data_IF_456333982405
#
_entry.id   IF_456333982405
#
_cell.length_a   1.000
_cell.length_b   1.000
_cell.length_c   1.000
_cell.angle_alpha   90.00
_cell.angle_beta   90.00
_cell.angle_gamma   90.00
#
_symmetry.space_group_name_H-M   'P 1'
#
loop_
_entity.id
_entity.type
_entity.pdbx_description
1 polymer ?
#
# COMPACT_ATOMS: atom_id res chain seq x y z
N UNK A 1 -53.91 -1.34 4.14
CA UNK A 1 -53.16 0.25 4.58
C UNK A 1 -51.87 -0.09 4.31
N UNK A 2 -51.33 0.54 2.81
CA UNK A 2 -50.92 1.40 1.91
C UNK A 2 -49.20 1.55 3.05
N UNK A 3 -47.96 1.86 2.16
CA UNK A 3 -47.79 2.08 0.39
C UNK A 3 -46.57 2.21 0.85
N UNK A 4 -45.79 1.60 -0.86
CA UNK A 4 -44.67 1.99 -1.47
C UNK A 4 -43.22 2.33 -0.89
N UNK A 5 -42.73 1.07 -1.03
CA UNK A 5 -40.75 0.81 -0.99
C UNK A 5 -40.58 1.35 -2.53
N UNK A 6 -40.36 2.76 -2.62
CA UNK A 6 -39.80 3.57 -3.97
C UNK A 6 -38.29 3.55 -3.91
N UNK A 7 -38.22 2.10 -4.71
CA UNK A 7 -36.50 2.18 -5.17
C UNK A 7 -36.16 3.03 -6.80
N UNK A 8 -36.15 4.13 -6.31
CA UNK A 8 -35.07 5.60 -7.04
C UNK A 8 -33.51 4.37 -7.47
N UNK A 9 -33.69 3.40 -8.72
CA UNK A 9 -31.62 3.52 -9.50
C UNK A 9 -31.92 5.23 -9.99
N UNK A 10 -31.17 5.21 -9.33
CA UNK A 10 -30.62 6.54 -10.46
C UNK A 10 -30.12 6.01 -11.79
N UNK A 11 -30.50 6.54 -12.84
CA UNK A 11 -30.01 6.20 -14.20
C UNK A 11 -29.12 7.05 -14.42
N UNK A 12 -27.89 6.62 -14.31
CA UNK A 12 -26.75 7.67 -15.15
C UNK A 12 -26.99 7.99 -15.93
N UNK A 13 -26.90 8.76 -17.11
CA UNK A 13 -27.00 9.50 -18.40
C UNK A 13 -25.65 8.30 -18.81
N UNK A 14 -26.74 8.26 -19.88
CA UNK A 14 -25.55 7.02 -20.71
C UNK A 14 -24.99 8.12 -22.18
N UNK A 15 -24.21 8.78 -21.84
CA UNK A 15 -23.44 9.77 -22.75
C UNK A 15 -23.17 9.08 -23.89
N UNK A 16 -23.91 9.31 -25.16
CA UNK A 16 -23.83 8.62 -26.55
C UNK A 16 -22.62 8.69 -26.94
N UNK A 17 -21.57 7.33 -27.57
CA UNK A 17 -20.22 7.88 -28.41
C UNK A 17 -20.66 8.49 -29.76
N UNK A 18 -20.42 10.11 -29.44
CA UNK A 18 -20.42 10.95 -30.89
C UNK A 18 -19.11 10.59 -31.10
N UNK A 19 -17.98 9.32 -31.15
CA UNK A 19 -17.40 9.75 -31.60
C UNK A 19 -17.02 9.45 -33.53
N UNK A 20 -17.15 10.97 -34.11
CA UNK A 20 -16.39 10.86 -35.19
C UNK A 20 -15.46 10.64 -35.17
N UNK A 21 -15.31 9.23 -36.68
CA UNK A 21 -13.95 8.89 -37.12
C UNK A 21 -12.98 10.27 -37.69
N UNK A 22 -12.10 10.38 -36.63
CA UNK A 22 -11.18 11.69 -37.52
C UNK A 22 -10.02 10.56 -37.25
N UNK A 23 -10.35 9.75 -39.20
CA UNK A 23 -9.27 8.99 -39.59
C UNK A 23 -8.28 10.03 -40.10
N UNK A 24 -7.09 9.83 -39.47
CA UNK A 24 -5.77 10.35 -40.04
C UNK A 24 -4.74 11.73 -38.89
N UNK A 25 -4.68 10.74 -37.91
CA UNK A 25 -3.49 11.10 -36.84
C UNK A 25 -2.74 10.94 -37.03
N UNK A 26 -1.56 11.61 -37.93
CA UNK A 26 -0.08 12.18 -38.27
C UNK A 26 0.13 11.99 -36.81
N UNK A 27 1.28 11.42 -36.12
CA UNK A 27 1.99 11.39 -35.07
C UNK A 27 3.23 12.28 -34.72
N UNK A 28 3.11 13.38 -35.83
CA UNK A 28 4.50 14.32 -35.57
C UNK A 28 3.65 15.77 -35.80
N UNK A 29 2.62 15.92 -36.41
CA UNK A 29 1.82 16.95 -36.32
C UNK A 29 1.88 17.34 -35.17
N UNK A 30 2.49 18.79 -34.79
CA UNK A 30 2.28 19.40 -33.36
C UNK A 30 1.06 19.52 -33.00
N UNK A 31 0.75 19.34 -32.17
CA UNK A 31 -1.13 19.05 -31.45
C UNK A 31 -1.73 20.41 -32.08
N UNK A 32 -2.42 20.13 -32.68
CA UNK A 32 -3.29 20.89 -33.90
C UNK A 32 -4.07 21.94 -33.03
N UNK A 33 -4.65 22.80 -32.75
CA UNK A 33 -4.58 23.47 -31.71
C UNK A 33 -6.47 23.04 -31.44
N UNK A 34 -7.00 22.47 -32.24
CA UNK A 34 -8.60 21.31 -31.77
C UNK A 34 -8.31 20.55 -30.69
N UNK A 35 -6.95 19.63 -30.67
CA UNK A 35 -6.47 18.49 -29.75
C UNK A 35 -6.24 19.06 -28.56
N UNK A 36 -5.73 20.27 -28.64
CA UNK A 36 -5.61 21.38 -27.07
C UNK A 36 -6.93 21.77 -26.84
N UNK A 37 -7.95 22.43 -27.33
CA UNK A 37 -9.11 22.88 -27.29
C UNK A 37 -9.95 21.55 -26.69
N UNK A 38 -9.94 20.38 -26.87
CA UNK A 38 -10.40 18.72 -26.77
C UNK A 38 -9.73 19.11 -25.20
N UNK A 39 -8.42 18.83 -24.78
CA UNK A 39 -7.65 18.33 -23.81
C UNK A 39 -8.21 19.77 -22.67
N UNK A 40 -8.32 20.80 -23.34
CA UNK A 40 -8.81 22.29 -22.39
C UNK A 40 -10.36 21.95 -22.04
N UNK A 41 -11.10 21.93 -23.02
CA UNK A 41 -12.52 21.23 -22.47
C UNK A 41 -13.16 20.43 -21.77
N UNK A 42 -12.04 19.03 -21.73
CA UNK A 42 -11.77 18.21 -20.71
C UNK A 42 -11.45 18.59 -19.66
N UNK A 43 -10.66 19.40 -19.52
CA UNK A 43 -9.96 19.81 -18.33
C UNK A 43 -10.18 21.09 -17.36
N UNK A 44 -10.84 21.38 -17.86
CA UNK A 44 -11.65 22.98 -17.84
C UNK A 44 -13.01 23.17 -18.57
N UNK A 45 -14.09 22.15 -18.26
CA UNK A 45 -15.21 22.61 -19.15
C UNK A 45 -16.05 24.09 -18.69
N UNK A 46 -16.31 24.80 -19.80
CA UNK A 46 -17.00 25.79 -19.83
C UNK A 46 -18.20 26.32 -18.87
N UNK A 47 -18.39 25.32 -18.59
CA UNK A 47 -19.15 25.62 -17.10
C UNK A 47 -18.70 25.18 -15.73
N UNK A 48 -17.70 24.59 -15.51
CA UNK A 48 -16.65 24.28 -14.69
C UNK A 48 -16.78 24.99 -13.24
N UNK A 49 -17.21 25.98 -13.06
CA UNK A 49 -16.90 27.16 -12.54
C UNK A 49 -18.22 27.57 -11.67
N UNK A 50 -19.44 26.95 -12.52
CA UNK A 50 -20.90 26.97 -12.13
C UNK A 50 -20.86 26.24 -10.54
N UNK A 51 -21.74 27.02 -9.67
CA UNK A 51 -22.17 25.94 -8.51
C UNK A 51 -22.88 24.56 -8.62
N UNK A 52 -23.56 24.72 -9.42
CA UNK A 52 -23.99 22.81 -9.90
C UNK A 52 -23.46 22.43 -10.76
N UNK A 53 -22.00 22.71 -10.78
CA UNK A 53 -21.36 21.63 -11.90
C UNK A 53 -20.54 20.87 -11.01
N UNK A 54 -20.62 19.26 -11.67
CA UNK A 54 -19.57 18.33 -10.79
C UNK A 54 -18.00 18.16 -11.35
N UNK A 55 -17.89 19.21 -11.88
CA UNK A 55 -16.21 19.54 -11.90
C UNK A 55 -15.21 19.60 -10.59
N UNK A 56 -13.59 18.38 -10.82
CA UNK A 56 -13.72 18.54 -9.35
C UNK A 56 -12.55 19.98 -9.32
N UNK A 57 -12.45 20.54 -10.99
CA UNK A 57 -11.40 21.53 -10.74
C UNK A 57 -11.73 22.87 -10.44
N UNK A 58 -13.15 23.46 -10.39
CA UNK A 58 -14.14 24.94 -10.72
C UNK A 58 -14.94 25.25 -9.87
N UNK A 59 -15.37 24.53 -9.29
CA UNK A 59 -16.65 25.33 -8.22
C UNK A 59 -16.91 24.56 -6.78
N UNK A 60 -16.69 24.80 -5.76
CA UNK A 60 -17.46 24.41 -4.64
C UNK A 60 -18.78 23.91 -5.00
N UNK A 61 -18.84 22.47 -4.85
CA UNK A 61 -20.19 22.29 -4.42
C UNK A 61 -20.61 22.77 -3.77
N UNK A 62 -22.28 23.52 -3.81
CA UNK A 62 -23.22 23.75 -2.65
C UNK A 62 -23.41 22.93 -1.31
N UNK A 63 -23.80 21.86 -1.79
CA UNK A 63 -24.14 20.81 -1.15
C UNK A 63 -22.71 20.42 -0.41
N UNK A 64 -21.28 20.72 -0.45
CA UNK A 64 -20.28 20.33 0.29
C UNK A 64 -20.07 20.72 1.73
N UNK A 65 -20.90 22.20 1.25
CA UNK A 65 -20.79 22.76 3.10
C UNK A 65 -21.82 22.24 4.24
N UNK A 66 -22.91 21.64 3.70
CA UNK A 66 -24.02 20.90 3.78
C UNK A 66 -23.25 19.48 4.73
N UNK A 67 -22.97 18.75 3.78
CA UNK A 67 -22.26 17.51 3.79
C UNK A 67 -20.77 18.19 5.36
N UNK A 68 -20.93 18.56 4.75
CA UNK A 68 -18.88 18.76 6.07
C UNK A 68 -19.52 18.80 7.07
N UNK A 69 -20.80 20.36 7.40
CA UNK A 69 -21.41 20.19 8.60
C UNK A 69 -22.19 19.00 8.98
N UNK A 70 -22.65 18.78 8.26
CA UNK A 70 -23.25 17.17 8.70
C UNK A 70 -22.48 16.05 9.24
N UNK A 71 -20.74 16.00 8.43
CA UNK A 71 -20.03 15.46 9.13
C UNK A 71 -18.85 15.73 10.37
N UNK A 72 -19.24 16.64 10.43
CA UNK A 72 -17.93 17.84 11.51
C UNK A 72 -19.33 18.78 11.58
N UNK A 73 -19.90 19.03 12.42
CA UNK A 73 -20.66 19.88 13.20
C UNK A 73 -20.09 21.41 13.75
N UNK A 74 -18.92 20.78 14.21
CA UNK A 74 -18.14 22.47 15.01
C UNK A 74 -16.63 22.12 14.73
N UNK A 75 -16.08 23.22 14.95
CA UNK A 75 -14.79 23.13 14.66
C UNK A 75 -14.00 22.42 15.64
N UNK A 76 -14.16 21.94 17.16
CA UNK A 76 -13.66 20.90 17.92
C UNK A 76 -13.89 19.48 17.39
N UNK A 77 -15.22 19.58 16.74
CA UNK A 77 -15.20 17.93 16.66
C UNK A 77 -14.42 17.48 15.35
N UNK A 78 -14.21 18.42 14.52
CA UNK A 78 -13.13 18.61 13.30
C UNK A 78 -11.92 18.04 13.69
N UNK A 79 -11.22 18.84 14.72
CA UNK A 79 -10.23 18.27 15.47
C UNK A 79 -9.78 17.36 16.25
N UNK A 80 -11.12 16.89 16.79
CA UNK A 80 -10.94 15.21 17.54
C UNK A 80 -10.98 13.96 16.38
N UNK A 81 -11.84 14.29 15.57
CA UNK A 81 -11.45 13.22 14.58
C UNK A 81 -10.02 13.08 13.79
N UNK A 82 -9.54 14.50 13.90
CA UNK A 82 -8.32 14.80 12.67
C UNK A 82 -7.38 14.00 14.38
N UNK A 83 -7.25 14.09 15.35
CA UNK A 83 -6.45 13.75 16.78
C UNK A 83 -6.89 12.00 16.20
N UNK A 84 -7.72 11.77 17.17
CA UNK A 84 -8.22 10.18 16.47
C UNK A 84 -7.49 9.66 15.30
N UNK A 85 -7.64 9.92 14.19
CA UNK A 85 -7.27 9.49 12.95
C UNK A 85 -6.04 9.40 12.76
N UNK A 86 -4.88 10.34 12.89
CA UNK A 86 -3.50 10.73 13.40
C UNK A 86 -3.06 9.29 14.40
N UNK A 87 -3.76 9.40 15.68
CA UNK A 87 -3.51 8.59 16.55
C UNK A 87 -3.39 6.77 16.12
N UNK A 88 -4.70 6.61 15.80
CA UNK A 88 -4.76 5.39 14.89
C UNK A 88 -4.09 4.93 13.77
N UNK A 89 -3.59 6.05 12.86
CA UNK A 89 -2.18 5.77 11.97
C UNK A 89 -0.60 5.75 12.80
N UNK A 90 -0.56 5.89 13.95
CA UNK A 90 0.76 5.88 14.72
C UNK A 90 0.57 4.38 15.05
N UNK A 91 -0.95 4.11 15.26
CA UNK A 91 -0.75 2.59 16.23
C UNK A 91 -0.45 1.76 15.16
N UNK A 92 -1.38 2.03 13.85
CA UNK A 92 -1.16 1.10 12.86
C UNK A 92 0.50 0.77 11.98
N UNK A 93 0.53 2.18 12.31
CA UNK A 93 2.32 2.08 11.95
C UNK A 93 3.25 1.18 13.02
N UNK A 94 3.05 1.84 14.48
CA UNK A 94 3.48 0.90 15.73
C UNK A 94 3.46 -0.92 15.46
N UNK A 95 2.05 -1.27 14.95
CA UNK A 95 1.50 -2.45 15.12
C UNK A 95 2.47 -3.39 13.64
N UNK A 96 2.44 -2.30 12.65
CA UNK A 96 2.91 -2.74 11.21
C UNK A 96 4.38 -3.25 12.06
N UNK A 97 5.70 -1.97 12.53
CA UNK A 97 6.54 -2.16 12.91
C UNK A 97 7.04 -3.24 13.72
N UNK A 98 6.08 -3.51 14.50
CA UNK A 98 6.28 -4.86 15.62
C UNK A 98 5.92 -6.21 14.59
N UNK A 99 4.91 -6.69 14.00
CA UNK A 99 4.94 -7.41 13.38
C UNK A 99 6.41 -7.65 12.00
N UNK A 100 7.01 -6.93 11.95
CA UNK A 100 8.13 -6.66 10.50
C UNK A 100 9.40 -7.30 11.71
N UNK A 101 9.27 -6.32 13.23
CA UNK A 101 10.13 -7.23 13.94
C UNK A 101 10.46 -8.53 14.11
N UNK A 102 8.94 -8.59 14.50
CA UNK A 102 8.97 -10.25 15.13
C UNK A 102 9.22 -11.09 13.78
N UNK A 103 8.92 -10.94 12.75
CA UNK A 103 9.34 -11.54 11.62
C UNK A 103 10.53 -11.94 11.20
N UNK A 104 11.70 -10.54 11.51
CA UNK A 104 13.00 -10.53 11.89
C UNK A 104 13.82 -10.91 12.40
N UNK A 105 13.09 -11.07 13.98
CA UNK A 105 13.64 -11.80 14.89
C UNK A 105 13.57 -13.37 14.63
N UNK A 106 12.14 -13.79 14.23
CA UNK A 106 12.17 -15.41 13.67
C UNK A 106 13.17 -15.34 12.76
N UNK A 107 13.63 -14.98 11.74
CA UNK A 107 14.21 -15.24 10.71
C UNK A 107 15.75 -15.22 11.16
N UNK A 108 15.82 -14.65 12.12
CA UNK A 108 17.15 -14.61 13.00
C UNK A 108 17.90 -15.56 13.40
N UNK A 109 16.61 -16.05 14.10
CA UNK A 109 17.12 -17.13 15.40
C UNK A 109 17.19 -18.44 14.50
N UNK A 110 16.32 -18.43 12.99
CA UNK A 110 16.46 -19.59 12.65
C UNK A 110 17.86 -19.80 11.62
N UNK A 111 18.22 -18.57 11.16
CA UNK A 111 19.44 -18.80 10.73
C UNK A 111 20.84 -18.91 11.66
N UNK A 112 20.52 -18.43 13.27
CA UNK A 112 20.99 -19.00 14.26
C UNK A 112 21.01 -20.64 14.65
N UNK A 113 20.06 -21.18 14.20
CA UNK A 113 19.85 -22.30 14.33
C UNK A 113 20.46 -22.91 13.42
N UNK A 114 19.94 -22.25 12.11
CA UNK A 114 21.15 -23.43 10.77
C UNK A 114 22.60 -23.37 10.75
N UNK A 115 23.03 -21.94 11.57
CA UNK A 115 24.35 -21.79 11.51
C UNK A 115 25.11 -23.05 12.44
N UNK A 116 24.62 -22.66 13.80
CA UNK A 116 24.36 -23.81 14.73
C UNK A 116 25.38 -25.52 14.25
N UNK A 117 23.77 -26.11 13.53
CA UNK A 117 23.52 -27.22 12.84
C UNK A 117 24.28 -27.70 11.60
N UNK A 118 24.87 -26.19 10.95
CA UNK A 118 26.04 -26.60 9.96
C UNK A 118 27.40 -26.06 10.02
N UNK A 119 27.74 -26.24 11.44
CA UNK A 119 28.97 -25.87 12.13
C UNK A 119 29.40 -27.38 12.82
N UNK A 120 30.80 -27.87 11.54
CA UNK A 120 30.85 -29.27 12.52
C UNK A 120 31.60 -29.32 13.92
N UNK A 121 31.92 -30.30 14.57
CA UNK A 121 32.59 -30.56 15.33
C UNK A 121 33.81 -29.77 15.62
N UNK A 122 33.93 -28.65 16.54
CA UNK A 122 34.81 -27.77 16.53
C UNK A 122 36.53 -28.49 16.70
N UNK A 123 37.40 -28.43 15.60
CA UNK A 123 38.48 -29.28 15.55
C UNK A 123 39.44 -28.85 16.97
N UNK A 124 39.08 -27.64 17.11
CA UNK A 124 39.93 -26.76 18.58
C UNK A 124 39.45 -27.65 20.03
N UNK A 125 38.52 -28.01 19.92
CA UNK A 125 38.20 -28.70 21.26
C UNK A 125 37.47 -27.61 22.73
N UNK A 126 37.43 -26.44 21.93
CA UNK A 126 37.25 -25.16 23.18
C UNK A 126 36.13 -24.41 22.79
N UNK A 127 34.99 -25.00 21.86
CA UNK A 127 34.18 -24.49 21.61
C UNK A 127 32.25 -25.68 21.80
N UNK A 128 31.30 -25.08 21.47
CA UNK A 128 30.26 -25.54 21.82
C UNK A 128 29.83 -26.94 20.18
N UNK A 129 29.92 -27.70 20.43
CA UNK A 129 29.93 -28.70 18.98
C UNK A 129 28.50 -28.29 18.62
N UNK A 130 28.99 -28.24 17.84
CA UNK A 130 27.22 -28.20 16.84
C UNK A 130 27.49 -29.82 16.15
N UNK A 131 25.55 -29.88 16.23
CA UNK A 131 25.76 -31.15 16.08
C UNK A 131 26.35 -31.54 14.24
N UNK A 132 26.61 -31.01 13.86
CA UNK A 132 27.39 -31.35 12.47
C UNK A 132 26.69 -32.01 11.42
N UNK A 133 25.01 -31.84 11.76
CA UNK A 133 24.23 -32.57 10.94
C UNK A 133 24.20 -32.48 9.68
N UNK A 134 24.00 -31.18 9.03
CA UNK A 134 23.84 -31.02 7.85
C UNK A 134 25.34 -30.37 7.39
N UNK A 135 25.67 -30.28 5.97
CA UNK A 135 26.93 -29.44 5.31
C UNK A 135 26.83 -27.90 5.45
N UNK A 136 27.95 -27.61 5.74
CA UNK A 136 28.05 -25.89 5.88
C UNK A 136 27.57 -24.97 3.92
N UNK A 137 27.36 -25.73 2.99
CA UNK A 137 27.20 -25.54 1.84
C UNK A 137 25.08 -25.11 1.88
N UNK A 138 25.10 -25.38 3.16
CA UNK A 138 23.26 -25.37 3.14
C UNK A 138 23.14 -23.51 3.22
N UNK A 139 23.85 -23.64 4.78
CA UNK A 139 23.95 -22.07 5.73
C UNK A 139 24.55 -21.32 4.19
N UNK A 140 25.40 -21.80 3.85
CA UNK A 140 26.27 -20.88 2.82
C UNK A 140 25.22 -20.02 1.70
N UNK A 141 24.69 -21.61 0.90
CA UNK A 141 23.58 -21.31 -0.31
C UNK A 141 22.57 -20.20 0.53
N UNK A 142 21.67 -20.40 1.88
CA UNK A 142 20.65 -19.62 2.34
C UNK A 142 21.11 -18.04 2.62
N UNK A 143 22.52 -17.46 2.71
CA UNK A 143 23.42 -16.40 2.74
C UNK A 143 23.87 -15.73 1.78
N UNK A 144 23.64 -16.77 0.45
CA UNK A 144 24.51 -16.09 -0.80
C UNK A 144 23.67 -15.35 -1.66
N UNK A 145 22.18 -14.91 -1.08
CA UNK A 145 21.08 -14.43 -1.40
C UNK A 145 21.56 -13.21 -1.00
N UNK A 146 21.94 -12.83 0.09
CA UNK A 146 22.20 -11.24 0.66
C UNK A 146 24.02 -10.79 -0.29
N UNK A 147 24.53 -11.35 -0.71
CA UNK A 147 25.57 -11.14 -1.23
C UNK A 147 25.69 -10.53 -3.05
N UNK A 148 24.09 -11.54 -3.44
CA UNK A 148 23.95 -11.06 -4.68
C UNK A 148 22.92 -9.60 -4.79
N UNK A 149 22.13 -9.41 -3.85
CA UNK A 149 21.47 -7.96 -3.50
C UNK A 149 22.46 -7.04 -3.01
N UNK A 150 23.68 -6.97 -2.36
CA UNK A 150 24.71 -5.91 -1.98
C UNK A 150 25.55 -5.30 -3.74
N UNK A 151 25.70 -6.66 -4.18
CA UNK A 151 26.38 -6.72 -5.54
C UNK A 151 25.55 -5.94 -6.64
N UNK A 152 24.14 -6.20 -6.59
CA UNK A 152 23.08 -5.74 -7.13
C UNK A 152 23.19 -3.93 -7.27
N UNK A 153 22.85 -3.70 -5.84
CA UNK A 153 23.05 -2.55 -5.68
C UNK A 153 24.68 -1.86 -5.94
N UNK A 154 25.69 -2.67 -6.11
CA UNK A 154 26.88 -1.86 -6.33
C UNK A 154 26.70 -1.12 -7.73
N UNK A 155 26.52 -2.45 -8.64
CA UNK A 155 26.36 -2.32 -10.12
C UNK A 155 25.31 -1.13 -10.36
N UNK A 156 23.75 -1.08 -9.70
CA UNK A 156 23.19 -0.43 -9.68
C UNK A 156 23.68 1.06 -9.25
N UNK A 157 24.77 1.44 -8.43
CA UNK A 157 25.12 2.28 -7.82
C UNK A 157 26.32 2.82 -9.16
N UNK A 158 27.51 2.33 -9.84
CA UNK A 158 28.19 2.05 -10.79
C UNK A 158 27.82 2.89 -12.25
N UNK A 159 26.64 2.09 -12.94
CA UNK A 159 25.70 2.59 -13.88
C UNK A 159 25.51 3.75 -13.73
N UNK A 160 25.14 4.68 -12.60
CA UNK A 160 24.31 5.86 -12.23
C UNK A 160 25.63 6.57 -12.31
N UNK A 161 26.89 6.55 -11.82
CA UNK A 161 28.66 7.08 -12.02
C UNK A 161 28.35 7.20 -13.88
N UNK A 162 28.45 6.22 -14.76
CA UNK A 162 28.60 5.94 -16.14
C UNK A 162 27.72 6.90 -17.20
N UNK A 163 26.87 7.46 -16.75
CA UNK A 163 26.17 8.84 -16.83
C UNK A 163 24.76 7.94 -18.28
N UNK A 164 24.74 6.66 -18.07
CA UNK A 164 23.81 6.01 -18.76
C UNK A 164 22.40 6.52 -17.98
N UNK A 165 21.50 7.33 -18.80
CA UNK A 165 19.69 7.46 -17.97
C UNK A 165 19.59 6.14 -18.84
N UNK A 166 19.65 5.23 -17.81
CA UNK A 166 18.79 3.94 -17.50
C UNK A 166 17.20 4.92 -17.10
N UNK A 167 15.86 4.47 -17.76
CA UNK A 167 14.68 4.69 -17.25
C UNK A 167 14.61 4.29 -15.85
N UNK A 168 14.04 5.09 -15.02
CA UNK A 168 13.34 4.49 -13.62
C UNK A 168 12.71 2.83 -13.74
N UNK A 169 11.92 2.87 -15.23
CA UNK A 169 11.83 1.42 -14.88
C UNK A 169 12.89 -0.02 -15.20
N UNK A 170 13.64 0.85 -16.03
CA UNK A 170 14.92 0.15 -15.86
C UNK A 170 15.71 -0.29 -14.57
N UNK A 171 15.73 0.58 -14.42
CA UNK A 171 16.17 0.62 -13.07
C UNK A 171 15.61 -0.33 -11.87
N UNK A 172 14.21 0.03 -11.73
CA UNK A 172 13.42 -0.89 -11.16
C UNK A 172 13.14 -2.48 -11.73
N UNK A 173 13.51 -2.44 -12.87
CA UNK A 173 13.68 -4.24 -13.03
C UNK A 173 15.04 -4.43 -13.05
N UNK A 174 16.46 -4.16 -12.93
CA UNK A 174 17.58 -4.37 -12.40
C UNK A 174 17.57 -4.77 -11.07
N UNK A 175 16.73 -3.22 -10.19
CA UNK A 175 17.14 -3.41 -8.51
C UNK A 175 16.39 -4.86 -8.19
N UNK A 176 15.20 -5.24 -9.28
CA UNK A 176 14.50 -6.30 -8.81
C UNK A 176 15.51 -7.78 -8.78
N UNK A 177 15.51 -9.10 -7.63
CA UNK A 177 16.19 -9.76 -7.62
C UNK A 177 15.36 -10.78 -8.44
N UNK A 178 16.12 -11.19 -9.57
CA UNK A 178 15.12 -12.17 -10.15
C UNK A 178 14.52 -13.19 -9.77
N UNK A 179 13.10 -13.44 -9.40
CA UNK A 179 12.65 -14.90 -9.05
C UNK A 179 11.81 -14.79 -7.59
N UNK A 180 12.41 -13.73 -7.17
CA UNK A 180 11.42 -13.61 -5.45
C UNK A 180 9.77 -12.67 -5.80
N UNK A 181 9.68 -12.27 -6.55
CA UNK A 181 8.44 -11.46 -5.99
C UNK A 181 7.57 -12.09 -7.79
N UNK A 182 7.18 -12.89 -7.88
CA UNK A 182 6.35 -13.31 -9.02
C UNK A 182 5.40 -11.77 -9.55
N UNK A 183 5.84 -11.83 -11.04
CA UNK A 183 5.47 -10.87 -11.95
C UNK A 183 3.61 -10.81 -11.87
N UNK A 184 3.47 -12.23 -11.60
CA UNK A 184 1.68 -12.14 -11.50
C UNK A 184 1.10 -11.96 -9.91
N UNK A 185 1.55 -11.25 -9.00
CA UNK A 185 1.49 -10.71 -7.67
C UNK A 185 0.86 -9.43 -7.64
N UNK A 186 -0.40 -9.14 -8.56
CA UNK A 186 -0.78 -8.09 -9.06
C UNK A 186 -1.20 -7.59 -7.79
N UNK A 187 -1.34 -6.12 -6.86
CA UNK A 187 -1.98 -5.74 -6.21
C UNK A 187 -3.37 -6.07 -5.85
N UNK A 188 -3.69 -5.75 -4.65
CA UNK A 188 -4.81 -6.37 -4.21
C UNK A 188 -5.79 -5.04 -5.07
N UNK A 189 -6.44 -5.36 -6.20
CA UNK A 189 -7.43 -4.50 -6.87
C UNK A 189 -8.56 -4.08 -5.89
N UNK A 190 -8.83 -3.35 -5.90
CA UNK A 190 -10.05 -2.75 -4.81
C UNK A 190 -11.57 -2.80 -4.84
N UNK A 191 -11.50 -3.62 -6.29
CA UNK A 191 -13.17 -4.45 -6.77
C UNK A 191 -12.36 -5.82 -6.99
N UNK A 192 -12.84 -6.75 -6.06
CA UNK A 192 -12.61 -8.48 -6.04
C UNK A 192 -13.73 -8.08 -7.51
N UNK A 193 -12.93 -8.60 -8.59
CA UNK A 193 -13.81 -8.55 -9.92
C UNK A 193 -14.77 -9.69 -9.85
N UNK A 194 -16.08 -9.41 -10.36
CA UNK A 194 -16.98 -10.54 -10.21
C UNK A 194 -16.58 -11.56 -11.01
N UNK A 195 -16.00 -13.08 -10.06
CA UNK A 195 -16.24 -13.76 -9.98
C UNK A 195 -17.48 -14.34 -9.84
N UNK A 196 -18.15 -14.16 -10.55
CA UNK A 196 -19.54 -14.93 -10.86
C UNK A 196 -19.64 -16.49 -10.99
N UNK A 197 -19.43 -16.77 -9.33
CA UNK A 197 -18.88 -18.18 -8.99
C UNK A 197 -20.50 -18.66 -8.76
N UNK A 198 -21.39 -19.21 -9.25
CA UNK A 198 -22.87 -19.91 -9.07
C UNK A 198 -22.09 -21.62 -8.38
N UNK A 199 -21.97 -21.19 -7.02
CA UNK A 199 -21.23 -21.80 -5.91
C UNK A 199 -22.35 -21.56 -4.49
N UNK A 200 -23.37 -22.30 -4.92
CA UNK A 200 -24.24 -22.96 -3.83
C UNK A 200 -23.84 -23.74 -3.22
N UNK A 201 -22.32 -23.49 -2.58
CA UNK A 201 -22.30 -24.11 -1.81
C UNK A 201 -21.83 -23.56 -0.24
N UNK A 202 -23.04 -23.49 0.56
CA UNK A 202 -22.96 -22.80 2.01
C UNK A 202 -22.19 -23.72 2.50
N UNK A 203 -20.65 -23.76 2.81
CA UNK A 203 -19.80 -23.77 3.78
C UNK A 203 -20.05 -22.64 4.80
N UNK A 204 -20.98 -22.85 5.91
CA UNK A 204 -20.89 -22.07 7.10
C UNK A 204 -19.02 -21.94 7.21
N UNK A 205 -18.45 -20.90 6.76
CA UNK A 205 -17.51 -20.39 7.45
C UNK A 205 -17.72 -20.08 8.80
N UNK A 206 -18.05 -20.87 9.54
CA UNK A 206 -17.66 -20.22 11.12
C UNK A 206 -16.59 -19.17 11.06
N UNK A 207 -16.74 -17.84 11.18
CA UNK A 207 -15.48 -16.80 11.91
C UNK A 207 -15.45 -17.47 13.05
N UNK A 208 -13.93 -17.75 12.89
CA UNK A 208 -13.80 -18.40 14.26
C UNK A 208 -13.85 -17.34 15.35
N UNK A 209 -14.93 -17.13 16.21
CA UNK A 209 -14.93 -16.44 17.30
C UNK A 209 -13.22 -16.39 17.77
N UNK A 210 -12.44 -15.77 17.39
CA UNK A 210 -11.37 -14.97 17.87
C UNK A 210 -12.18 -14.80 19.30
N UNK A 211 -11.33 -14.79 20.42
CA UNK A 211 -11.85 -14.58 21.43
C UNK A 211 -11.13 -13.17 21.46
N UNK A 212 -11.86 -11.97 21.11
CA UNK A 212 -11.52 -10.97 21.35
C UNK A 212 -11.45 -11.00 22.87
N UNK A 213 -10.01 -10.98 23.33
CA UNK A 213 -9.85 -11.37 24.54
C UNK A 213 -10.08 -9.94 25.60
N UNK A 214 -11.15 -10.05 26.17
CA UNK A 214 -11.61 -9.05 26.94
C UNK A 214 -10.39 -8.76 28.27
N UNK A 215 -9.34 -9.71 27.86
CA UNK A 215 -7.76 -9.21 28.73
C UNK A 215 -7.50 -8.07 28.08
N UNK A 216 -7.77 -6.74 28.75
CA UNK A 216 -7.68 -5.89 29.38
C UNK A 216 -6.92 -4.63 28.58
N UNK A 217 -8.23 -4.07 28.55
CA UNK A 217 -8.40 -2.06 28.26
C UNK A 217 -7.82 -2.10 30.09
N UNK A 218 -6.93 -2.64 29.90
CA UNK A 218 -5.72 -2.11 31.17
C UNK A 218 -5.62 -0.84 30.06
N UNK A 219 -6.23 0.39 30.54
CA UNK A 219 -5.22 1.76 30.60
C UNK A 219 -3.57 1.59 30.41
N UNK A 220 -3.00 1.50 29.51
CA UNK A 220 -1.43 1.74 29.94
C UNK A 220 -1.69 3.24 30.25
N UNK A 221 -1.64 3.31 31.33
CA UNK A 221 -1.13 4.76 32.23
C UNK A 221 0.08 5.25 31.09
N UNK A 222 -0.57 6.12 30.17
CA UNK A 222 0.82 6.67 29.48
C UNK A 222 1.57 7.02 30.59
N UNK A 223 3.00 6.61 30.37
CA UNK A 223 3.93 7.21 31.72
C UNK A 223 3.70 8.84 31.40
N UNK A 224 3.48 9.55 32.27
CA UNK A 224 3.60 10.78 32.56
C UNK A 224 4.98 11.46 32.69
N UNK A 225 5.07 12.17 31.47
CA UNK A 225 6.31 12.36 30.58
C UNK A 225 6.47 14.06 31.83
N UNK A 226 7.16 14.22 32.97
CA UNK A 226 6.96 14.86 34.03
C UNK A 226 8.16 16.05 32.73
N UNK A 227 7.33 17.00 32.40
CA UNK A 227 8.53 17.78 32.08
C UNK A 227 9.33 18.64 33.28
N UNK A 228 10.47 17.81 33.07
CA UNK A 228 11.57 18.55 34.30
C UNK A 228 11.78 19.89 33.31
N UNK A 229 11.32 20.81 33.81
CA UNK A 229 11.20 22.94 33.85
C UNK A 229 12.77 22.91 34.21
N UNK A 230 13.64 22.82 33.52
CA UNK A 230 14.97 23.22 33.54
C UNK A 230 15.38 24.87 33.71
N UNK A 231 15.99 25.21 34.52
CA UNK A 231 16.01 26.37 35.55
C UNK A 231 17.23 26.90 34.56
N UNK A 232 17.06 27.31 33.38
CA UNK A 232 18.78 28.39 32.68
C UNK A 232 17.90 29.31 32.19
#
# INVERSE_FOLDING_TARGET
MSMLASTSRARVPSLAPVLRRNAGFNAHSTPTEGKMEVIRASLYPKGGVAPTSASPIGARHTDYERRIRAAAPSAEAHETIERAWNLYRRDARSARAAAINAKYDAMYAACAELDALTRGPAEDGLGEVGEGVLPRAVYDRAMVRVAHANAAYAAAKQGIAQGKKKTTESRWLESRPEGIVPRGRGGTMGGRGRLTSDRTLATRLAIPDTPYDQAQFRMHRYPSYSYSTSPY
#
